data_IF_355829721327
#
_entry.id   IF_355829721327
#
_cell.length_a   1.000
_cell.length_b   1.000
_cell.length_c   1.000
_cell.angle_alpha   90.00
_cell.angle_beta   90.00
_cell.angle_gamma   90.00
#
_symmetry.space_group_name_H-M   'P 1'
#
loop_
_entity.id
_entity.type
_entity.pdbx_description
1 polymer ?
#
# COMPACT_ATOMS: atom_id res chain seq x y z
N UNK A 1 -39.56 27.34 51.21
CA UNK A 1 -39.44 26.56 50.39
C UNK A 1 -38.41 27.37 49.76
N UNK A 2 -36.91 27.24 49.73
CA UNK A 2 -35.60 28.00 48.59
C UNK A 2 -34.34 27.19 49.16
N UNK A 3 -34.14 25.86 48.43
CA UNK A 3 -33.00 25.38 48.21
C UNK A 3 -33.06 24.20 47.09
N UNK A 4 -32.54 24.61 45.93
CA UNK A 4 -32.44 23.73 45.09
C UNK A 4 -31.94 24.14 43.36
N UNK A 5 -30.69 25.44 43.79
CA UNK A 5 -30.55 26.21 42.26
C UNK A 5 -29.26 27.00 42.66
N UNK A 6 -27.97 26.59 43.13
CA UNK A 6 -27.00 26.65 43.51
C UNK A 6 -25.81 25.54 43.61
N UNK A 7 -26.29 24.29 43.55
CA UNK A 7 -25.02 23.36 43.41
C UNK A 7 -25.13 22.79 41.88
N UNK A 8 -25.67 23.10 40.86
CA UNK A 8 -25.54 22.52 39.60
C UNK A 8 -24.62 23.48 38.92
N UNK A 9 -24.87 24.99 39.24
CA UNK A 9 -23.88 25.85 38.66
C UNK A 9 -22.74 25.98 38.85
N UNK A 10 -21.73 25.26 39.82
CA UNK A 10 -20.68 25.15 40.30
C UNK A 10 -19.96 23.86 39.65
N UNK A 11 -20.74 23.22 38.63
CA UNK A 11 -19.82 21.87 38.06
C UNK A 11 -19.71 22.35 36.75
N UNK A 12 -19.74 23.48 36.20
CA UNK A 12 -18.88 24.16 34.66
C UNK A 12 -18.32 25.23 34.95
N UNK A 13 -17.64 25.55 36.04
CA UNK A 13 -16.33 26.11 36.18
C UNK A 13 -15.10 25.57 35.39
N UNK A 14 -14.56 26.04 34.26
CA UNK A 14 -13.61 25.38 33.31
C UNK A 14 -12.04 25.47 34.02
N UNK A 15 -11.93 24.28 35.01
CA UNK A 15 -10.66 24.31 35.64
C UNK A 15 -9.11 24.53 34.54
N UNK A 16 -8.23 25.74 35.06
CA UNK A 16 -7.71 26.44 34.50
C UNK A 16 -6.51 25.73 34.27
N UNK A 17 -6.04 25.77 32.74
CA UNK A 17 -5.33 25.06 31.85
C UNK A 17 -3.79 24.89 32.93
N UNK A 18 -3.93 23.11 33.04
CA UNK A 18 -2.47 22.46 32.96
C UNK A 18 -1.96 21.99 31.80
N UNK A 19 -1.42 22.89 31.48
CA UNK A 19 0.15 22.94 30.10
C UNK A 19 -0.20 21.39 29.50
N UNK A 20 -0.82 21.19 28.47
CA UNK A 20 -0.18 20.35 27.26
C UNK A 20 0.00 18.60 27.39
N UNK A 21 -0.77 17.98 28.49
CA UNK A 21 -1.15 16.68 27.84
C UNK A 21 -2.07 16.46 26.77
N UNK A 22 -1.38 16.03 25.66
CA UNK A 22 -2.61 16.03 24.26
C UNK A 22 -3.42 14.25 24.86
N UNK A 23 -4.48 14.39 25.07
CA UNK A 23 -5.17 13.31 25.21
C UNK A 23 -5.10 11.96 24.83
N UNK A 24 -3.46 10.89 25.06
CA UNK A 24 -3.81 10.04 23.65
C UNK A 24 -4.51 8.46 24.01
N UNK A 25 -5.77 8.46 22.86
CA UNK A 25 -6.43 7.00 22.83
C UNK A 25 -5.45 6.08 22.48
N UNK A 26 -5.09 5.03 23.43
CA UNK A 26 -4.45 4.22 23.34
C UNK A 26 -5.61 2.72 23.30
N UNK A 27 -7.06 3.25 23.47
CA UNK A 27 -8.21 1.92 23.16
C UNK A 27 -8.14 1.15 22.16
N UNK A 28 -7.52 1.79 20.99
CA UNK A 28 -7.41 1.77 20.08
C UNK A 28 -6.52 -0.27 19.45
N UNK A 29 -7.05 -0.94 19.11
CA UNK A 29 -5.77 -2.33 19.14
C UNK A 29 -6.08 -2.49 17.86
N UNK A 30 -5.11 -3.30 17.25
CA UNK A 30 -4.94 -4.19 16.14
C UNK A 30 -4.25 -5.30 16.23
N UNK A 31 -4.33 -6.48 15.64
CA UNK A 31 -3.43 -7.50 15.44
C UNK A 31 -2.40 -7.23 14.39
N UNK A 32 -1.50 -6.90 14.30
CA UNK A 32 -0.66 -7.06 13.77
C UNK A 32 0.97 -8.29 13.68
N UNK A 33 0.68 -9.36 13.12
CA UNK A 33 1.69 -10.32 12.83
C UNK A 33 2.83 -9.79 12.57
N UNK A 34 3.66 -9.36 14.03
CA UNK A 34 4.84 -9.32 13.74
C UNK A 34 5.84 -10.75 14.86
N UNK A 35 6.99 -10.72 14.61
CA UNK A 35 7.79 -11.79 15.21
C UNK A 35 8.95 -12.09 14.89
N UNK A 36 10.06 -12.13 15.92
CA UNK A 36 11.19 -12.12 15.99
C UNK A 36 11.70 -13.55 15.76
N UNK A 37 12.11 -14.21 14.72
CA UNK A 37 11.54 -15.68 14.60
C UNK A 37 13.26 -16.52 14.83
N UNK A 38 14.36 -15.50 14.96
CA UNK A 38 15.97 -15.80 15.41
C UNK A 38 16.39 -14.93 14.98
N UNK A 39 18.10 -15.40 15.39
CA UNK A 39 18.91 -14.11 15.62
C UNK A 39 19.99 -14.12 14.97
N UNK A 40 20.90 -14.05 14.47
CA UNK A 40 22.17 -14.15 13.95
C UNK A 40 23.78 -12.87 14.76
N UNK A 41 24.81 -13.34 14.48
CA UNK A 41 26.03 -12.71 14.76
C UNK A 41 26.06 -12.01 13.24
N UNK A 42 26.20 -10.56 13.87
CA UNK A 42 27.14 -9.51 13.44
C UNK A 42 28.80 -9.53 13.73
N UNK A 43 29.30 -9.13 12.88
CA UNK A 43 30.67 -8.91 13.13
C UNK A 43 30.70 -7.51 12.64
N UNK A 44 31.15 -6.29 13.39
CA UNK A 44 31.33 -5.15 12.90
C UNK A 44 32.25 -4.26 13.78
N UNK A 45 33.92 -3.54 13.13
CA UNK A 45 34.93 -3.03 14.15
C UNK A 45 35.49 -4.53 14.84
N UNK A 46 35.54 -5.82 14.62
CA UNK A 46 36.40 -6.61 15.08
C UNK A 46 35.58 -6.89 16.42
N UNK A 47 34.43 -6.29 16.77
CA UNK A 47 33.12 -7.21 17.60
C UNK A 47 32.24 -7.91 17.15
N UNK A 48 32.00 -9.06 17.87
CA UNK A 48 31.20 -9.97 17.26
C UNK A 48 29.68 -9.25 18.10
N UNK A 49 28.44 -9.24 18.02
CA UNK A 49 27.30 -8.76 18.55
C UNK A 49 26.30 -10.03 17.84
N UNK A 50 25.07 -10.05 19.28
CA UNK A 50 23.81 -10.46 18.57
C UNK A 50 22.69 -9.79 18.28
N UNK A 51 22.55 -9.93 16.97
CA UNK A 51 21.02 -8.78 16.72
C UNK A 51 19.95 -10.46 16.31
N UNK A 52 18.84 -9.50 16.31
CA UNK A 52 17.29 -10.75 16.48
C UNK A 52 17.10 -9.51 15.28
N UNK A 53 16.52 -11.02 14.35
CA UNK A 53 15.20 -10.40 13.06
C UNK A 53 14.45 -10.43 13.28
N UNK A 54 13.58 -9.03 13.12
CA UNK A 54 12.46 -8.68 13.28
C UNK A 54 11.28 -8.65 11.82
N UNK A 55 10.67 -9.52 11.56
CA UNK A 55 9.24 -9.79 10.71
C UNK A 55 8.17 -9.21 10.87
N UNK A 56 7.51 -8.69 9.76
CA UNK A 56 5.92 -8.29 9.88
C UNK A 56 5.00 -9.19 9.06
N UNK A 57 4.39 -9.83 9.20
CA UNK A 57 3.37 -10.78 8.22
C UNK A 57 4.28 -11.67 7.43
N UNK A 58 5.67 -11.92 7.91
CA UNK A 58 6.67 -13.07 7.37
C UNK A 58 7.89 -11.71 6.38
N UNK A 59 7.34 -10.45 6.40
CA UNK A 59 8.77 -9.79 5.83
C UNK A 59 9.53 -9.65 6.80
N UNK A 60 10.71 -9.32 5.99
CA UNK A 60 11.68 -9.00 6.95
C UNK A 60 11.97 -7.74 6.90
N UNK A 61 12.10 -6.94 8.29
CA UNK A 61 11.84 -5.77 8.28
C UNK A 61 13.47 -5.10 8.71
N UNK A 62 13.66 -5.29 9.90
CA UNK A 62 14.82 -4.94 10.06
C UNK A 62 15.66 -6.00 11.73
N UNK A 63 17.73 -5.75 11.51
CA UNK A 63 17.77 -6.52 12.62
C UNK A 63 18.54 -5.99 13.62
N UNK A 64 18.10 -6.05 14.78
CA UNK A 64 18.50 -5.01 16.22
C UNK A 64 19.22 -6.09 17.04
N UNK A 65 20.19 -5.17 17.82
CA UNK A 65 20.96 -5.65 18.94
C UNK A 65 19.68 -5.27 20.53
N UNK A 66 20.20 -6.44 21.27
CA UNK A 66 19.24 -5.63 22.84
C UNK A 66 19.26 -4.31 23.47
N UNK A 67 20.61 -3.93 23.15
CA UNK A 67 20.27 -2.21 23.07
C UNK A 67 19.79 -1.22 22.42
N UNK A 68 19.33 -2.12 21.41
CA UNK A 68 18.28 -0.51 20.83
C UNK A 68 16.85 -1.19 20.97
N UNK A 69 16.55 -2.47 20.83
CA UNK A 69 14.94 -2.68 21.82
C UNK A 69 14.78 -2.06 23.00
N UNK A 70 16.16 -1.86 24.31
CA UNK A 70 15.88 -1.03 25.39
C UNK A 70 16.25 0.56 25.05
N UNK A 71 16.68 1.17 23.85
CA UNK A 71 16.58 2.40 23.70
C UNK A 71 14.93 2.93 23.35
N UNK A 72 14.35 1.93 22.18
CA UNK A 72 12.81 1.72 21.99
C UNK A 72 12.05 2.12 23.32
N UNK A 73 12.51 1.13 24.25
CA UNK A 73 11.48 1.35 25.21
C UNK A 73 11.74 2.22 25.78
N UNK A 74 12.80 2.92 26.10
CA UNK A 74 12.94 4.51 26.71
C UNK A 74 11.89 5.23 25.97
N UNK A 75 12.40 5.28 24.67
CA UNK A 75 11.79 6.31 24.22
C UNK A 75 10.47 6.63 24.57
N UNK A 76 9.59 5.25 23.96
CA UNK A 76 8.49 5.04 24.04
C UNK A 76 7.70 5.39 25.49
N UNK A 77 8.40 4.99 26.32
CA UNK A 77 8.11 5.58 27.49
C UNK A 77 8.16 7.01 27.86
N UNK A 78 8.74 8.05 27.35
CA UNK A 78 8.82 9.08 27.40
C UNK A 78 7.63 9.78 26.41
N UNK A 79 7.58 9.04 25.33
CA UNK A 79 6.42 10.04 24.65
C UNK A 79 4.83 9.39 24.77
N UNK A 80 4.64 7.82 25.05
CA UNK A 80 3.36 7.52 25.99
C UNK A 80 3.19 7.56 27.18
N UNK A 81 3.23 8.88 27.97
CA UNK A 81 2.99 8.83 28.93
C UNK A 81 1.86 8.50 29.74
N UNK A 82 1.57 7.49 30.94
CA UNK A 82 0.22 7.05 31.27
C UNK A 82 0.01 5.36 30.26
N UNK A 83 0.49 4.90 28.92
CA UNK A 83 0.89 3.87 28.96
C UNK A 83 1.43 2.87 29.70
N UNK A 84 0.67 1.86 29.95
CA UNK A 84 1.60 0.76 30.72
C UNK A 84 2.27 -0.06 30.26
N UNK A 85 3.51 -0.52 29.66
CA UNK A 85 4.22 -0.92 29.18
C UNK A 85 4.81 -2.37 29.46
N UNK A 86 4.34 -3.22 28.67
CA UNK A 86 4.88 -4.51 28.69
C UNK A 86 6.57 -4.21 29.53
N UNK A 87 6.89 -5.38 30.28
CA UNK A 87 8.30 -5.55 31.30
C UNK A 87 8.83 -5.73 29.36
N UNK A 88 9.91 -5.34 29.26
CA UNK A 88 11.09 -6.01 28.64
C UNK A 88 11.95 -6.56 29.19
N UNK A 89 12.34 -7.65 28.45
CA UNK A 89 13.75 -8.61 28.80
C UNK A 89 14.80 -7.94 29.49
N UNK A 90 15.05 -8.25 30.76
CA UNK A 90 16.16 -7.55 31.04
C UNK A 90 17.67 -7.79 31.02
N UNK A 91 18.49 -6.88 30.83
CA UNK A 91 20.29 -7.26 30.66
C UNK A 91 20.61 -8.28 31.81
N UNK A 92 21.44 -8.75 31.01
CA UNK A 92 22.53 -10.08 31.69
C UNK A 92 23.55 -8.89 31.90
N UNK A 93 24.66 -9.17 32.49
CA UNK A 93 25.91 -8.80 33.09
C UNK A 93 26.86 -9.71 32.24
N UNK A 94 26.92 -11.20 31.81
CA UNK A 94 27.35 -12.46 31.37
C UNK A 94 27.18 -12.34 30.03
N UNK A 95 27.97 -13.31 29.33
CA UNK A 95 27.89 -13.62 28.00
C UNK A 95 26.45 -14.59 28.53
N UNK A 96 25.21 -14.52 27.50
CA UNK A 96 24.41 -15.44 26.99
C UNK A 96 24.02 -16.85 27.01
N UNK A 97 24.15 -17.65 27.08
CA UNK A 97 23.86 -18.81 26.73
C UNK A 97 22.99 -18.97 25.57
N UNK A 98 23.00 -19.94 25.02
CA UNK A 98 22.07 -20.21 23.59
C UNK A 98 20.62 -20.14 24.49
N UNK A 99 20.34 -21.01 25.41
CA UNK A 99 18.63 -20.72 25.75
C UNK A 99 18.35 -19.65 26.18
N UNK A 100 19.16 -18.68 26.73
CA UNK A 100 19.20 -17.60 27.08
C UNK A 100 18.61 -16.27 26.10
N UNK A 101 19.37 -16.70 25.35
CA UNK A 101 19.12 -16.02 23.93
C UNK A 101 18.24 -16.47 23.24
N UNK A 102 17.75 -18.07 23.02
CA UNK A 102 16.32 -17.90 22.61
C UNK A 102 15.05 -17.52 23.99
N UNK A 103 15.48 -17.24 24.90
CA UNK A 103 14.14 -16.97 25.65
C UNK A 103 14.48 -15.29 25.59
N UNK A 104 15.46 -14.61 25.59
CA UNK A 104 15.15 -13.29 25.21
C UNK A 104 14.74 -13.06 24.10
N UNK A 105 14.71 -13.50 22.75
CA UNK A 105 14.54 -13.77 21.74
C UNK A 105 12.75 -13.33 21.72
N UNK A 106 12.23 -14.96 22.62
CA UNK A 106 10.73 -14.84 22.67
C UNK A 106 10.52 -13.71 23.56
N UNK A 107 11.37 -13.12 24.48
CA UNK A 107 10.75 -11.95 25.21
C UNK A 107 10.61 -10.69 24.13
N UNK A 108 11.17 -10.78 23.67
CA UNK A 108 11.73 -9.31 22.25
C UNK A 108 10.49 -9.22 21.57
N UNK A 109 9.45 -10.56 21.32
CA UNK A 109 8.63 -10.80 20.53
C UNK A 109 7.47 -10.18 21.10
N UNK A 110 7.14 -11.02 22.12
CA UNK A 110 6.04 -11.05 23.26
C UNK A 110 6.18 -9.35 23.18
N UNK A 111 6.80 -8.94 23.66
CA UNK A 111 7.13 -7.35 23.73
C UNK A 111 6.67 -6.33 22.92
N UNK A 112 7.29 -6.52 21.61
CA UNK A 112 6.51 -6.15 20.31
C UNK A 112 5.47 -6.31 19.74
N UNK A 113 4.78 -7.73 20.39
CA UNK A 113 3.43 -7.91 19.75
C UNK A 113 2.15 -7.13 20.68
N UNK A 114 2.77 -7.35 21.96
CA UNK A 114 2.00 -6.10 23.03
C UNK A 114 1.80 -4.75 22.73
N UNK A 115 3.20 -4.15 22.34
CA UNK A 115 3.49 -2.65 21.98
C UNK A 115 2.67 -2.27 20.40
N UNK A 116 2.87 -3.14 19.68
CA UNK A 116 2.46 -2.52 18.53
C UNK A 116 0.96 -3.70 17.74
N UNK A 117 0.35 -3.98 19.32
CA UNK A 117 -0.78 -3.91 19.31
C UNK A 117 -1.71 -2.63 19.54
N UNK A 118 -0.99 -1.57 19.99
CA UNK A 118 -1.45 -0.41 19.81
C UNK A 118 -1.71 0.49 19.04
N UNK A 119 -2.33 1.05 18.57
CA UNK A 119 -2.53 1.57 16.85
C UNK A 119 -1.28 3.09 17.02
N UNK A 120 -1.75 4.04 17.70
CA UNK A 120 -1.17 4.94 18.32
C UNK A 120 0.85 5.02 18.09
N UNK A 121 0.93 3.85 19.16
CA UNK A 121 2.69 3.50 19.02
C UNK A 121 3.20 2.63 18.13
N UNK A 122 2.09 1.43 17.51
CA UNK A 122 2.42 1.46 16.29
C UNK A 122 2.86 2.20 14.86
N UNK A 123 2.38 3.07 15.14
CA UNK A 123 2.33 4.18 13.87
C UNK A 123 3.31 5.76 14.31
N UNK A 124 3.72 5.39 15.81
CA UNK A 124 4.88 6.53 16.34
C UNK A 124 6.03 6.55 15.33
N UNK A 125 6.51 7.58 14.96
CA UNK A 125 8.04 8.03 14.59
C UNK A 125 9.03 6.92 15.11
N UNK A 126 9.01 7.14 16.22
CA UNK A 126 10.15 6.28 17.21
C UNK A 126 9.71 5.03 16.74
N UNK A 127 8.51 4.09 16.68
CA UNK A 127 8.59 2.68 16.16
C UNK A 127 9.03 2.55 14.77
N UNK A 128 8.59 3.43 13.76
CA UNK A 128 8.99 4.00 12.30
C UNK A 128 10.46 3.74 12.23
N UNK A 129 11.45 4.49 13.14
CA UNK A 129 12.80 4.37 12.68
C UNK A 129 13.54 3.36 13.15
N UNK A 130 12.52 2.56 14.45
CA UNK A 130 12.90 1.61 15.04
C UNK A 130 13.01 0.34 13.91
N UNK A 131 11.33 0.10 13.13
CA UNK A 131 11.73 -1.34 12.40
C UNK A 131 12.17 -1.04 10.75
N UNK A 132 12.83 0.76 10.74
CA UNK A 132 13.77 0.86 9.57
C UNK A 132 14.86 0.48 9.41
N UNK A 133 15.75 -0.16 8.63
CA UNK A 133 16.78 -0.58 8.83
C UNK A 133 17.69 1.33 8.49
N UNK A 134 18.33 1.85 9.20
CA UNK A 134 18.96 3.32 9.12
C UNK A 134 20.57 2.56 9.20
N UNK A 135 21.16 1.70 9.35
CA UNK A 135 22.31 1.58 9.63
C UNK A 135 22.94 0.87 8.45
N UNK A 136 22.51 0.66 7.10
CA UNK A 136 22.79 0.18 6.47
C UNK A 136 22.96 0.74 4.62
N UNK A 137 23.35 1.76 5.35
CA UNK A 137 24.01 3.47 4.48
C UNK A 137 25.21 2.89 4.20
N UNK A 138 25.86 1.39 3.95
CA UNK A 138 27.30 1.06 3.77
C UNK A 138 26.69 -0.55 2.84
N UNK A 139 25.81 -0.35 2.70
CA UNK A 139 25.57 -1.54 1.43
C UNK A 139 25.56 -2.82 1.89
N UNK A 140 24.52 -3.13 2.82
CA UNK A 140 24.16 -4.32 3.52
C UNK A 140 23.62 -5.01 2.04
N UNK A 141 24.24 -6.10 1.64
CA UNK A 141 23.76 -6.97 0.53
C UNK A 141 23.50 -8.22 1.03
N UNK A 142 22.67 -8.11 2.59
CA UNK A 142 21.92 -9.25 3.06
C UNK A 142 20.88 -9.74 2.42
N UNK A 143 20.46 -10.54 1.91
CA UNK A 143 19.49 -10.92 1.14
C UNK A 143 17.95 -11.14 1.97
N UNK A 144 17.19 -10.59 0.87
CA UNK A 144 15.71 -10.42 1.86
C UNK A 144 14.74 -11.16 0.68
N UNK A 145 13.78 -12.04 1.30
CA UNK A 145 12.60 -12.41 1.00
C UNK A 145 11.57 -11.42 0.55
N UNK A 146 11.18 -11.19 -0.98
CA UNK A 146 10.12 -10.20 -1.11
C UNK A 146 8.99 -11.09 -1.67
N UNK A 147 7.92 -11.02 -1.32
CA UNK A 147 6.78 -11.64 -1.89
C UNK A 147 6.27 -10.73 -2.63
N UNK A 148 5.32 -11.84 -4.29
CA UNK A 148 4.76 -10.64 -5.04
C UNK A 148 3.31 -11.32 -4.86
N UNK A 149 2.18 -10.62 -5.08
CA UNK A 149 1.01 -11.22 -5.41
C UNK A 149 0.86 -11.24 -7.13
N UNK A 150 0.61 -12.63 -7.84
CA UNK A 150 0.18 -12.59 -8.98
C UNK A 150 -1.28 -12.29 -9.63
N UNK A 151 -1.20 -12.17 -10.35
CA UNK A 151 -3.03 -12.13 -10.92
C UNK A 151 -3.95 -13.17 -10.74
N UNK A 152 -3.63 -14.09 -10.64
CA UNK A 152 -4.21 -15.51 -10.32
C UNK A 152 -4.05 -15.68 -8.51
N UNK A 153 -3.62 -14.48 -8.28
CA UNK A 153 -3.89 -15.10 -6.21
C UNK A 153 -2.70 -15.56 -5.93
N UNK A 154 -1.86 -16.23 -6.58
CA UNK A 154 -0.99 -16.70 -5.97
C UNK A 154 0.44 -15.98 -5.45
N UNK A 155 0.84 -15.89 -4.49
CA UNK A 155 2.06 -15.51 -4.09
C UNK A 155 3.36 -15.81 -3.92
N UNK A 156 4.21 -15.19 -5.46
CA UNK A 156 5.60 -16.21 -5.14
C UNK A 156 6.87 -15.21 -4.37
N UNK A 157 7.66 -15.64 -3.71
CA UNK A 157 8.49 -15.08 -2.79
C UNK A 157 10.14 -15.40 -3.86
N UNK A 158 10.79 -14.33 -4.24
CA UNK A 158 12.01 -14.13 -4.65
C UNK A 158 13.19 -13.38 -3.68
N UNK A 159 14.48 -13.96 -3.69
CA UNK A 159 15.09 -13.50 -2.94
C UNK A 159 16.25 -12.75 -3.49
N UNK A 160 16.04 -11.31 -2.88
CA UNK A 160 16.58 -9.93 -3.37
C UNK A 160 17.83 -10.02 -2.58
N UNK A 161 18.54 -8.46 -3.22
CA UNK A 161 19.45 -7.70 -2.21
C UNK A 161 18.21 -6.60 -1.93
N UNK A 162 18.30 -6.04 -0.40
CA UNK A 162 18.07 -4.78 0.48
C UNK A 162 17.71 -3.83 -0.90
N UNK A 163 18.79 -3.34 -1.39
CA UNK A 163 19.10 -2.02 -2.44
C UNK A 163 18.83 -2.67 -4.04
N UNK A 164 18.04 -3.91 -4.29
CA UNK A 164 17.57 -3.82 -5.30
C UNK A 164 16.30 -3.06 -5.75
N UNK A 165 16.47 -2.44 -7.27
CA UNK A 165 15.56 -1.66 -7.15
C UNK A 165 14.58 -2.66 -8.24
N UNK A 166 13.20 -1.84 -8.77
CA UNK A 166 12.20 -2.49 -9.55
C UNK A 166 12.28 -3.67 -10.29
N UNK A 167 13.05 -2.69 -11.39
CA UNK A 167 13.16 -3.64 -12.88
C UNK A 167 13.99 -5.08 -12.16
N UNK A 168 14.99 -4.97 -11.56
CA UNK A 168 15.88 -6.69 -10.94
C UNK A 168 15.01 -7.31 -9.92
N UNK A 169 13.69 -6.78 -9.37
CA UNK A 169 13.11 -7.45 -8.79
C UNK A 169 11.94 -8.04 -9.54
N UNK A 170 11.47 -7.17 -10.65
CA UNK A 170 10.21 -7.51 -11.43
C UNK A 170 11.28 -9.21 -12.37
N UNK A 171 12.53 -8.93 -12.63
CA UNK A 171 13.22 -9.71 -13.53
C UNK A 171 13.10 -10.95 -13.28
N UNK A 172 13.58 -10.88 -11.75
CA UNK A 172 13.86 -12.37 -10.37
C UNK A 172 12.15 -12.80 -10.53
N UNK A 173 11.16 -11.91 -10.49
CA UNK A 173 9.97 -12.55 -10.55
C UNK A 173 9.12 -13.40 -11.79
N UNK A 174 10.07 -12.72 -12.93
CA UNK A 174 9.38 -13.07 -14.32
C UNK A 174 10.13 -14.60 -14.90
N UNK A 175 11.70 -14.42 -14.33
CA UNK A 175 12.23 -15.67 -14.04
C UNK A 175 11.78 -16.49 -13.54
N UNK A 176 11.30 -16.66 -11.61
CA UNK A 176 10.72 -17.60 -11.18
C UNK A 176 9.05 -17.88 -11.95
N UNK A 177 8.69 -17.39 -12.00
CA UNK A 177 7.27 -17.78 -12.75
C UNK A 177 7.23 -18.18 -14.19
N UNK A 178 8.52 -18.37 -14.86
CA UNK A 178 9.08 -18.80 -16.12
C UNK A 178 7.81 -17.95 -17.50
N UNK A 179 7.77 -17.07 -17.38
CA UNK A 179 6.98 -16.05 -17.93
C UNK A 179 7.86 -15.82 -19.29
N UNK A 180 7.05 -15.95 -20.53
CA UNK A 180 8.30 -15.66 -21.64
C UNK A 180 8.48 -14.11 -21.97
N UNK A 181 10.07 -13.75 -22.43
CA UNK A 181 10.59 -11.95 -22.94
C UNK A 181 9.21 -11.61 -23.73
N UNK A 182 8.57 -12.36 -24.45
CA UNK A 182 7.42 -11.46 -25.21
C UNK A 182 5.99 -11.38 -24.58
N UNK A 183 6.09 -11.90 -23.79
CA UNK A 183 4.83 -11.52 -23.00
C UNK A 183 5.07 -11.00 -21.27
N UNK A 184 5.77 -10.74 -21.19
CA UNK A 184 6.63 -10.12 -19.95
C UNK A 184 6.53 -8.72 -19.45
N UNK A 185 7.03 -7.92 -21.13
CA UNK A 185 7.09 -6.41 -21.60
C UNK A 185 5.14 -6.11 -21.68
N UNK A 186 4.10 -6.55 -20.98
CA UNK A 186 2.73 -6.53 -20.98
C UNK A 186 2.44 -6.54 -19.54
N UNK A 187 3.31 -6.47 -18.50
CA UNK A 187 3.00 -6.68 -17.23
C UNK A 187 4.10 -5.67 -16.23
N UNK A 188 3.90 -5.51 -15.07
CA UNK A 188 4.84 -4.73 -14.72
C UNK A 188 4.41 -4.75 -13.01
N UNK A 189 5.55 -4.39 -12.32
CA UNK A 189 5.83 -4.53 -10.75
C UNK A 189 5.30 -3.00 -10.43
N UNK A 190 3.59 -3.09 -9.28
CA UNK A 190 3.08 -2.61 -8.93
C UNK A 190 3.23 -2.77 -7.46
N UNK A 191 3.43 -0.97 -6.66
CA UNK A 191 2.62 -1.16 -5.19
C UNK A 191 1.24 -1.25 -5.12
N UNK A 192 0.43 -2.14 -4.08
CA UNK A 192 -0.77 -2.00 -3.34
C UNK A 192 -0.50 -1.17 -2.25
N UNK A 193 -0.96 0.32 -2.29
CA UNK A 193 -1.43 1.24 -1.57
C UNK A 193 -2.66 1.32 -0.88
N UNK A 194 -3.00 1.93 -0.37
CA UNK A 194 -4.68 2.36 0.28
C UNK A 194 -5.54 2.32 -0.54
N UNK A 195 -6.69 1.84 0.16
CA UNK A 195 -7.85 1.74 -0.70
C UNK A 195 -7.77 0.77 -1.72
N UNK A 196 -6.78 -0.56 -1.70
CA UNK A 196 -6.55 -1.48 -2.67
C UNK A 196 -6.40 -0.51 -4.07
N UNK A 197 -5.46 0.60 -4.17
CA UNK A 197 -5.38 1.04 -5.39
C UNK A 197 -3.64 0.34 -5.75
N UNK A 198 -3.58 -0.07 -7.12
CA UNK A 198 -2.21 -0.28 -7.30
C UNK A 198 -1.38 0.88 -8.23
N UNK A 199 -0.10 0.71 -7.57
CA UNK A 199 0.57 2.49 -8.50
C UNK A 199 1.72 1.40 -8.83
N UNK A 200 2.17 1.59 -10.42
CA UNK A 200 3.08 1.50 -11.30
C UNK A 200 4.29 1.51 -10.41
N UNK A 201 5.02 0.98 -10.03
CA UNK A 201 6.61 1.25 -9.74
C UNK A 201 7.22 2.02 -10.77
N UNK A 202 8.25 3.11 -10.70
CA UNK A 202 9.28 3.54 -11.58
C UNK A 202 10.46 2.45 -11.15
N UNK A 203 11.42 2.03 -12.35
CA UNK A 203 12.56 1.57 -12.55
C UNK A 203 13.28 1.82 -11.10
N UNK A 204 13.62 2.78 -10.80
CA UNK A 204 14.33 3.41 -10.10
C UNK A 204 14.02 3.20 -8.50
N UNK A 205 13.27 2.72 -8.12
CA UNK A 205 12.31 3.16 -7.07
C UNK A 205 13.13 1.23 -6.06
N UNK A 206 13.22 1.33 -5.12
CA UNK A 206 13.89 0.07 -3.88
C UNK A 206 12.49 -1.06 -3.54
N UNK A 207 11.60 -1.73 -3.99
CA UNK A 207 10.94 -2.75 -3.57
C UNK A 207 10.68 -3.28 -1.84
N UNK A 208 11.92 -3.32 -1.55
CA UNK A 208 12.05 -3.58 -0.55
C UNK A 208 11.67 -2.14 0.86
N UNK A 209 11.99 -0.96 0.43
CA UNK A 209 11.78 0.04 1.55
C UNK A 209 10.26 0.22 1.24
N UNK A 210 9.45 -0.32 -0.19
CA UNK A 210 8.11 0.20 0.28
C UNK A 210 7.59 -0.96 1.08
N UNK A 211 7.98 -1.94 1.49
CA UNK A 211 7.52 -3.54 2.69
C UNK A 211 7.97 -2.99 3.82
N UNK A 212 9.04 -1.96 4.33
CA UNK A 212 9.16 -1.65 5.67
C UNK A 212 7.82 -0.44 5.76
N UNK A 213 8.23 0.55 4.95
CA UNK A 213 7.17 1.91 4.86
C UNK A 213 5.89 1.21 5.48
N UNK A 214 4.83 0.34 4.59
CA UNK A 214 4.07 -0.72 4.70
C UNK A 214 3.96 -1.26 5.94
N UNK A 215 4.44 -1.59 6.86
CA UNK A 215 4.73 -3.00 7.43
C UNK A 215 3.28 -2.93 8.84
N UNK A 216 2.61 -1.59 8.58
CA UNK A 216 1.38 -1.67 9.56
C UNK A 216 0.31 -1.94 8.95
N UNK A 217 0.21 -2.80 7.69
CA UNK A 217 -0.40 -3.51 7.14
C UNK A 217 -0.84 -5.35 7.20
N UNK A 218 -1.56 -5.98 7.72
CA UNK A 218 -2.44 -6.61 7.57
C UNK A 218 -1.52 -7.69 6.66
N UNK A 219 -1.85 -7.41 5.05
CA UNK A 219 -1.42 -8.14 3.48
C UNK A 219 -0.22 -8.93 3.84
N UNK A 220 0.19 -9.74 3.60
CA UNK A 220 1.96 -10.71 3.30
C UNK A 220 2.50 -10.13 2.51
N UNK A 221 1.77 -8.92 1.75
CA UNK A 221 2.72 -8.31 0.45
C UNK A 221 1.70 -6.63 0.52
N UNK A 222 2.61 -6.41 0.44
CA UNK A 222 2.19 -4.40 -0.81
C UNK A 222 2.57 -4.54 -2.41
N UNK A 223 3.68 -5.66 -2.61
CA UNK A 223 3.71 -5.58 -4.77
C UNK A 223 3.04 -6.55 -5.21
N UNK A 224 2.34 -6.15 -5.98
CA UNK A 224 1.97 -6.77 -7.05
C UNK A 224 2.46 -7.51 -8.53
N UNK A 225 2.62 -7.89 -9.15
CA UNK A 225 2.28 -8.10 -10.76
C UNK A 225 0.93 -7.70 -11.10
N UNK A 226 0.92 -6.72 -12.33
CA UNK A 226 -0.50 -6.08 -12.97
C UNK A 226 0.33 -6.45 -14.39
N UNK A 227 -1.56 -6.46 -14.95
CA UNK A 227 -1.52 -5.94 -16.72
C UNK A 227 -0.88 -4.35 -16.90
N UNK A 228 -0.12 -4.11 -18.04
CA UNK A 228 0.73 -3.15 -18.59
C UNK A 228 -0.05 -3.15 -19.98
N UNK A 229 -1.13 -2.95 -20.26
CA UNK A 229 -1.25 -2.97 -21.23
C UNK A 229 -2.94 -2.24 -21.58
N UNK A 230 -3.11 -1.49 -22.61
CA UNK A 230 -4.47 -0.76 -22.72
C UNK A 230 -4.85 -0.84 -23.98
N UNK A 231 -4.43 -1.62 -24.78
CA UNK A 231 -4.61 -2.02 -26.19
C UNK A 231 -5.48 -3.43 -26.37
N UNK A 232 -6.57 -3.15 -26.66
CA UNK A 232 -7.80 -4.57 -26.63
C UNK A 232 -6.93 -5.18 -27.85
N UNK A 233 -6.67 -4.97 -29.14
CA UNK A 233 -6.07 -5.51 -30.25
C UNK A 233 -5.01 -5.66 -29.67
N UNK A 234 -3.83 -5.74 -29.30
CA UNK A 234 -2.94 -5.90 -28.31
C UNK A 234 -2.66 -7.30 -27.44
N UNK A 235 -3.73 -7.22 -26.73
CA UNK A 235 -4.16 -7.94 -25.75
C UNK A 235 -4.91 -9.51 -26.77
N UNK A 236 -5.60 -9.29 -27.46
CA UNK A 236 -5.81 -10.40 -28.07
C UNK A 236 -4.51 -11.24 -28.57
N UNK A 237 -3.68 -10.33 -28.82
CA UNK A 237 -2.38 -10.93 -29.62
C UNK A 237 -2.14 -12.12 -28.77
N UNK A 238 -1.98 -12.11 -27.27
CA UNK A 238 -2.06 -12.93 -26.45
C UNK A 238 -2.59 -13.74 -25.65
N UNK A 239 -4.20 -14.35 -26.80
CA UNK A 239 -4.63 -14.76 -26.40
C UNK A 239 -4.82 -16.44 -26.55
N UNK A 240 -3.32 -16.62 -27.17
CA UNK A 240 -2.70 -18.34 -27.38
C UNK A 240 -1.48 -18.74 -26.51
N UNK A 241 -1.26 -17.38 -25.39
CA UNK A 241 -0.61 -17.61 -23.99
C UNK A 241 -1.94 -17.76 -22.89
N UNK A 242 -1.52 -18.92 -22.70
CA UNK A 242 -2.02 -19.92 -21.33
C UNK A 242 -1.93 -19.07 -20.20
N UNK A 243 -1.03 -18.59 -19.72
CA UNK A 243 -0.46 -18.28 -18.79
C UNK A 243 -0.84 -16.25 -18.99
N UNK A 244 -0.15 -15.91 -19.48
CA UNK A 244 -1.07 -14.61 -19.95
C UNK A 244 -2.19 -14.08 -19.80
N UNK A 245 -3.33 -15.36 -20.57
CA UNK A 245 -4.74 -15.07 -20.22
C UNK A 245 -5.54 -15.17 -19.23
N UNK A 246 -4.68 -16.07 -18.33
CA UNK A 246 -5.43 -16.48 -17.24
C UNK A 246 -4.93 -15.38 -16.51
N UNK A 247 -3.73 -14.45 -16.25
CA UNK A 247 -3.24 -13.16 -15.76
C UNK A 247 -4.35 -12.29 -15.88
N UNK A 248 -4.49 -12.27 -17.26
CA UNK A 248 -5.75 -10.97 -17.80
C UNK A 248 -7.10 -11.56 -17.35
N UNK A 249 -7.58 -12.86 -17.44
CA UNK A 249 -8.66 -13.32 -16.73
C UNK A 249 -9.08 -12.70 -15.77
N UNK A 250 -8.24 -13.30 -14.51
CA UNK A 250 -8.42 -12.91 -12.82
C UNK A 250 -8.10 -11.27 -12.66
N UNK A 251 -7.43 -10.36 -13.55
CA UNK A 251 -7.46 -9.22 -13.44
C UNK A 251 -9.17 -8.75 -13.57
N UNK A 252 -9.31 -9.01 -14.86
CA UNK A 252 -10.80 -8.67 -15.43
C UNK A 252 -11.84 -8.83 -14.32
N UNK A 253 -11.80 -10.34 -13.88
CA UNK A 253 -12.40 -10.46 -12.27
C UNK A 253 -12.42 -9.98 -11.44
N UNK A 254 -11.39 -9.29 -11.03
CA UNK A 254 -11.05 -8.33 -9.37
C UNK A 254 -11.70 -7.12 -9.81
N UNK A 255 -11.76 -6.89 -11.00
CA UNK A 255 -11.91 -5.34 -11.65
C UNK A 255 -13.90 -5.00 -12.16
N UNK A 256 -14.39 -6.27 -11.99
CA UNK A 256 -15.52 -6.50 -11.92
C UNK A 256 -16.41 -6.41 -10.81
N UNK A 257 -15.42 -7.28 -10.05
CA UNK A 257 -15.83 -7.31 -8.21
C UNK A 257 -15.82 -6.33 -7.93
N UNK A 258 -14.63 -5.10 -8.27
CA UNK A 258 -14.51 -3.67 -7.40
C UNK A 258 -15.30 -2.62 -8.31
N UNK A 259 -16.14 -3.21 -9.41
CA UNK A 259 -17.24 -2.50 -9.84
C UNK A 259 -16.55 -0.98 -10.93
N UNK A 260 -15.20 -1.43 -11.03
CA UNK A 260 -14.52 -0.72 -12.09
C UNK A 260 -14.84 -1.34 -13.58
N UNK A 261 -15.24 -2.61 -13.97
CA UNK A 261 -15.51 -2.82 -15.16
C UNK A 261 -17.09 -2.93 -14.95
N UNK A 262 -18.49 -2.54 -15.44
CA UNK A 262 -19.54 -1.69 -15.13
C UNK A 262 -20.24 -3.45 -15.66
N UNK A 263 -20.48 -4.69 -15.21
CA UNK A 263 -21.32 -5.72 -15.56
C UNK A 263 -22.89 -5.46 -16.06
N UNK A 264 -23.59 -4.34 -15.61
CA UNK A 264 -24.86 -4.24 -15.63
C UNK A 264 -25.54 -5.42 -15.39
N UNK A 265 -26.54 -5.75 -16.30
CA UNK A 265 -27.48 -6.96 -16.37
C UNK A 265 -26.67 -8.49 -16.60
N UNK A 266 -25.04 -8.36 -16.82
CA UNK A 266 -24.69 -9.35 -17.30
C UNK A 266 -23.97 -9.85 -16.00
N UNK A 267 -23.60 -9.80 -14.68
CA UNK A 267 -23.52 -9.54 -13.46
C UNK A 267 -23.64 -10.40 -12.91
N UNK A 268 -24.73 -11.77 -13.00
CA UNK A 268 -24.50 -12.77 -12.55
C UNK A 268 -24.20 -14.13 -14.04
N UNK A 269 -24.34 -13.59 -15.35
CA UNK A 269 -22.93 -15.08 -16.04
C UNK A 269 -22.09 -14.52 -15.84
N UNK A 270 -21.23 -13.18 -15.08
CA UNK A 270 -19.98 -13.06 -15.28
C UNK A 270 -19.52 -13.97 -14.18
N UNK A 271 -20.45 -13.51 -12.89
CA UNK A 271 -20.38 -14.61 -11.60
C UNK A 271 -20.02 -16.17 -11.79
N UNK A 272 -21.06 -16.55 -12.71
CA UNK A 272 -21.49 -17.83 -12.99
C UNK A 272 -19.96 -18.86 -13.62
N UNK A 273 -19.57 -18.18 -14.63
CA UNK A 273 -18.02 -18.00 -15.06
C UNK A 273 -16.86 -17.44 -14.39
N UNK A 274 -16.85 -17.17 -13.54
CA UNK A 274 -15.33 -17.16 -12.15
C UNK A 274 -15.07 -18.57 -12.12
N UNK A 275 -14.49 -19.04 -13.74
CA UNK A 275 -13.58 -19.83 -13.37
C UNK A 275 -12.46 -20.24 -14.62
N UNK A 276 -11.35 -20.59 -14.22
CA UNK A 276 -10.12 -20.68 -14.82
C UNK A 276 -10.38 -21.02 -16.72
N UNK A 277 -11.10 -22.33 -16.41
CA UNK A 277 -11.47 -22.78 -17.47
C UNK A 277 -12.61 -22.13 -18.68
N UNK A 278 -12.89 -21.02 -17.72
CA UNK A 278 -14.26 -20.57 -18.88
C UNK A 278 -13.72 -18.85 -18.77
N UNK A 279 -11.93 -18.69 -19.11
CA UNK A 279 -11.70 -17.19 -19.04
C UNK A 279 -12.04 -16.58 -20.69
N UNK A 280 -11.99 -18.09 -21.54
CA UNK A 280 -12.13 -17.21 -22.95
C UNK A 280 -13.57 -16.27 -23.11
N UNK A 281 -14.74 -17.41 -22.62
CA UNK A 281 -16.24 -16.76 -22.52
C UNK A 281 -15.96 -15.99 -21.52
N UNK A 282 -15.29 -15.53 -20.39
CA UNK A 282 -15.91 -14.53 -19.45
C UNK A 282 -14.71 -12.94 -20.00
N UNK A 283 -13.59 -13.24 -20.73
CA UNK A 283 -13.05 -12.31 -21.34
C UNK A 283 -13.39 -11.77 -22.97
N UNK A 284 -14.16 -12.70 -23.81
CA UNK A 284 -15.18 -12.26 -24.72
C UNK A 284 -16.24 -11.26 -24.13
N UNK A 285 -17.00 -11.60 -22.88
CA UNK A 285 -17.91 -10.91 -22.49
C UNK A 285 -16.95 -9.52 -21.48
N UNK A 286 -16.52 -9.68 -20.80
CA UNK A 286 -15.70 -8.50 -20.53
C UNK A 286 -15.11 -7.46 -21.28
N UNK A 287 -14.92 -7.60 -22.45
CA UNK A 287 -14.13 -6.61 -23.38
C UNK A 287 -15.26 -6.13 -23.93
N UNK A 288 -16.60 -6.27 -23.90
CA UNK A 288 -17.92 -5.43 -24.32
C UNK A 288 -18.48 -4.41 -23.21
N UNK A 289 -17.88 -4.76 -22.24
CA UNK A 289 -18.24 -3.91 -20.80
C UNK A 289 -17.68 -2.59 -20.79
N UNK A 290 -18.32 -1.75 -20.26
CA UNK A 290 -18.01 -0.21 -20.19
C UNK A 290 -16.95 -0.12 -18.68
N UNK A 291 -15.84 0.24 -19.07
CA UNK A 291 -14.61 0.21 -17.94
C UNK A 291 -13.80 -0.91 -18.28
N UNK A 292 -13.75 -1.85 -19.26
CA UNK A 292 -13.09 -2.49 -19.38
C UNK A 292 -11.37 -1.70 -20.08
N UNK A 293 -10.23 -2.55 -19.20
CA UNK A 293 -9.31 -1.92 -19.46
C UNK A 293 -8.85 -0.32 -19.14
N UNK A 294 -9.80 0.33 -18.56
CA UNK A 294 -9.75 1.35 -17.75
C UNK A 294 -8.80 1.26 -16.43
N UNK A 295 -8.39 1.90 -16.27
CA UNK A 295 -7.38 2.49 -14.66
C UNK A 295 -8.01 3.58 -13.64
N UNK A 296 -8.60 3.00 -12.96
CA UNK A 296 -9.46 3.83 -11.57
C UNK A 296 -8.78 4.20 -10.57
N UNK A 297 -8.44 5.92 -10.21
CA UNK A 297 -8.13 6.35 -9.41
C UNK A 297 -8.94 6.21 -8.33
N UNK A 298 -8.08 6.57 -6.65
CA UNK A 298 -8.58 6.72 -5.90
C UNK A 298 -9.67 8.51 -6.00
N UNK A 299 -10.67 8.33 -4.53
CA UNK A 299 -11.40 9.98 -5.45
C UNK A 299 -10.27 11.04 -4.78
N UNK A 300 -10.57 11.90 -5.40
CA UNK A 300 -9.72 13.07 -5.60
C UNK A 300 -10.87 14.82 -5.24
N UNK A 301 -10.22 15.65 -4.65
CA UNK A 301 -10.89 16.80 -4.85
C UNK A 301 -10.69 17.13 -6.04
N UNK A 302 -11.48 18.25 -7.26
CA UNK A 302 -11.15 18.74 -8.22
C UNK A 302 -11.89 20.63 -8.55
N UNK A 303 -11.59 21.27 -9.08
CA UNK A 303 -11.57 22.51 -9.69
C UNK A 303 -13.04 22.97 -10.23
N UNK A 304 -13.40 21.73 -10.86
CA UNK A 304 -14.69 21.82 -11.53
C UNK A 304 -16.00 21.75 -10.79
N UNK A 305 -15.42 21.48 -9.35
CA UNK A 305 -16.71 20.56 -8.05
C UNK A 305 -16.46 21.78 -6.60
N UNK A 306 -17.21 22.44 -6.83
CA UNK A 306 -17.15 23.04 -5.46
C UNK A 306 -17.04 22.65 -3.90
N UNK A 307 -18.26 21.21 -4.23
CA UNK A 307 -18.15 20.22 -2.83
C UNK A 307 -18.57 18.98 -3.55
N UNK A 308 -17.28 18.19 -2.58
CA UNK A 308 -17.22 16.68 -2.86
C UNK A 308 -16.22 16.46 -3.98
N UNK A 309 -15.57 15.03 -4.17
CA UNK A 309 -15.00 14.62 -4.66
C UNK A 309 -15.02 14.24 -6.18
N UNK A 310 -13.95 13.56 -7.51
CA UNK A 310 -13.90 12.78 -8.24
C UNK A 310 -13.25 11.83 -8.15
N UNK A 311 -13.29 10.43 -9.41
CA UNK A 311 -12.85 9.39 -9.42
C UNK A 311 -13.13 9.59 -10.93
N UNK A 312 -11.07 9.47 -10.67
CA UNK A 312 -10.86 9.75 -12.21
C UNK A 312 -10.90 8.23 -12.61
N UNK A 313 -10.98 8.15 -13.81
CA UNK A 313 -10.81 7.05 -14.56
C UNK A 313 -10.14 6.98 -15.96
N UNK A 314 -8.64 6.48 -16.11
CA UNK A 314 -8.00 6.39 -17.60
C UNK A 314 -8.32 5.37 -18.04
N UNK A 315 -9.12 5.64 -19.84
CA UNK A 315 -8.79 4.40 -20.63
C UNK A 315 -8.72 4.41 -22.09
N UNK A 316 -8.39 3.71 -23.00
CA UNK A 316 -8.33 3.25 -24.24
C UNK A 316 -8.93 4.64 -25.12
N UNK A 317 -10.26 4.66 -24.88
CA UNK A 317 -11.01 5.66 -25.78
C UNK A 317 -11.32 6.98 -24.77
N UNK A 318 -10.37 7.37 -23.90
CA UNK A 318 -10.43 8.69 -23.02
C UNK A 318 -10.57 8.75 -21.20
N UNK A 319 -10.88 10.04 -21.05
CA UNK A 319 -10.79 9.90 -19.47
C UNK A 319 -12.16 10.20 -18.94
N UNK A 320 -12.16 9.44 -18.02
CA UNK A 320 -14.02 9.53 -16.86
C UNK A 320 -13.64 10.63 -15.60
N UNK A 321 -14.55 11.61 -15.24
CA UNK A 321 -14.57 11.51 -13.72
C UNK A 321 -16.12 11.44 -13.23
N UNK A 322 -16.09 10.60 -12.47
CA UNK A 322 -17.34 10.70 -11.72
C UNK A 322 -17.62 11.42 -10.32
N UNK A 323 -18.40 12.17 -10.34
CA UNK A 323 -18.98 12.79 -9.28
C UNK A 323 -18.82 11.30 -7.79
N UNK A 324 -18.00 12.31 -6.41
CA UNK A 324 -18.36 10.86 -5.31
C UNK A 324 -18.39 12.34 -4.23
N UNK A 325 -19.06 11.65 -2.89
CA UNK A 325 -18.28 12.37 -1.71
C UNK A 325 -17.44 12.68 -1.32
N UNK A 326 -16.75 13.25 -0.45
CA UNK A 326 -15.63 13.24 0.28
C UNK A 326 -14.96 12.27 1.16
N UNK A 327 -16.19 11.15 1.39
CA UNK A 327 -15.94 9.75 2.07
C UNK A 327 -16.03 8.59 0.42
N UNK A 328 -15.58 9.20 -0.62
CA UNK A 328 -15.88 8.15 -1.44
C UNK A 328 -17.51 7.93 -2.37
N UNK A 329 -18.11 8.02 -1.64
CA UNK A 329 -19.72 7.75 -1.96
C UNK A 329 -20.42 7.92 -3.12
N UNK A 330 -20.54 7.40 -4.21
CA UNK A 330 -20.16 7.38 -5.66
C UNK A 330 -21.78 8.13 -6.00
N UNK A 331 -21.52 9.08 -6.62
CA UNK A 331 -23.04 10.17 -7.48
C UNK A 331 -22.81 9.87 -9.04
N UNK A 332 -24.69 9.59 -9.64
CA UNK A 332 -24.76 10.10 -10.55
C UNK A 332 -24.04 10.53 -11.70
N UNK A 333 -23.68 11.76 -11.44
CA UNK A 333 -23.00 12.56 -12.32
C UNK A 333 -21.69 12.34 -12.89
N UNK A 334 -21.57 11.82 -14.47
CA UNK A 334 -20.51 11.36 -14.50
C UNK A 334 -20.05 12.64 -16.03
N UNK A 335 -18.86 13.00 -16.26
CA UNK A 335 -18.05 13.49 -17.20
C UNK A 335 -17.08 12.68 -18.22
N UNK A 336 -17.32 12.49 -19.03
CA UNK A 336 -16.75 11.56 -20.16
C UNK A 336 -15.84 12.96 -21.24
N UNK A 337 -14.00 12.62 -21.10
CA UNK A 337 -13.14 13.18 -22.36
C UNK A 337 -13.15 12.12 -23.18
N UNK A 338 -13.63 12.21 -25.07
CA UNK A 338 -12.59 11.94 -25.70
C UNK A 338 -11.65 12.05 -25.65
N UNK A 339 -10.44 11.34 -25.72
CA UNK A 339 -9.09 11.79 -26.03
C UNK A 339 -8.74 12.64 -26.77
N UNK A 340 -9.84 12.90 -28.16
CA UNK A 340 -9.96 14.07 -29.20
C UNK A 340 -10.08 15.09 -28.66
N UNK A 341 -10.70 15.44 -27.43
CA UNK A 341 -11.21 17.06 -27.13
C UNK A 341 -10.08 16.99 -26.47
N UNK A 342 -8.89 16.82 -25.44
CA UNK A 342 -8.73 16.82 -24.71
C UNK A 342 -7.12 17.04 -26.29
N UNK A 343 -6.84 18.11 -25.69
CA UNK A 343 -5.32 19.65 -26.28
C UNK A 343 -4.22 19.48 -26.04
N UNK A 344 -4.08 19.69 -24.85
CA UNK A 344 -2.63 19.44 -24.20
C UNK A 344 -3.14 19.08 -22.25
N UNK A 345 -2.28 18.70 -21.58
CA UNK A 345 -2.10 18.35 -20.54
C UNK A 345 -0.86 19.02 -19.88
N UNK A 346 -0.84 18.85 -18.21
CA UNK A 346 0.35 19.03 -17.66
C UNK A 346 0.35 18.79 -16.16
N UNK A 347 1.21 18.70 -15.33
CA UNK A 347 1.59 18.38 -13.79
C UNK A 347 1.87 19.27 -13.65
N UNK A 348 1.51 19.90 -12.53
CA UNK A 348 1.40 20.56 -11.44
C UNK A 348 2.46 20.09 -10.27
N UNK A 349 3.39 20.01 -9.98
CA UNK A 349 4.13 19.49 -8.93
C UNK A 349 3.86 20.05 -7.55
N UNK A 350 3.82 20.97 -7.56
CA UNK A 350 3.84 21.67 -6.63
C UNK A 350 2.56 21.78 -5.32
N UNK A 351 1.34 21.63 -6.04
CA UNK A 351 0.03 21.14 -5.99
C UNK A 351 -0.65 20.01 -5.69
N UNK A 352 0.33 19.34 -6.66
CA UNK A 352 0.26 17.60 -6.79
C UNK A 352 -1.23 17.21 -7.64
N UNK A 353 -0.89 18.08 -8.81
CA UNK A 353 -2.44 17.80 -9.64
C UNK A 353 -2.15 18.12 -10.95
N UNK A 354 -2.51 17.34 -11.91
CA UNK A 354 -3.39 16.71 -12.95
C UNK A 354 -3.91 17.86 -13.80
N UNK A 355 -3.07 18.49 -14.69
CA UNK A 355 -4.10 19.31 -15.37
C UNK A 355 -4.80 19.35 -17.02
N UNK A 356 -5.78 19.15 -16.95
CA UNK A 356 -5.76 19.07 -19.02
C UNK A 356 -6.63 20.44 -19.18
N UNK A 357 -6.50 20.76 -21.00
CA UNK A 357 -7.41 21.56 -21.52
C UNK A 357 -7.77 21.03 -22.57
N UNK A 358 -9.37 20.97 -22.54
CA UNK A 358 -10.54 20.29 -23.36
C UNK A 358 -11.23 20.99 -23.92
N UNK A 359 -11.35 20.74 -24.90
CA UNK A 359 -12.32 21.64 -26.06
C UNK A 359 -13.70 20.66 -26.56
N UNK A 360 -15.05 20.95 -26.05
CA UNK A 360 -15.86 20.56 -26.60
C UNK A 360 -16.42 21.13 -28.11
N UNK A 361 -16.76 20.90 -29.40
CA UNK A 361 -17.77 21.15 -30.13
C UNK A 361 -18.30 22.67 -29.40
N UNK A 362 -18.26 23.42 -30.01
CA UNK A 362 -19.09 24.69 -30.07
C UNK A 362 -18.53 25.69 -28.73
N UNK A 363 -18.07 24.94 -27.88
CA UNK A 363 -17.76 25.31 -26.57
C UNK A 363 -16.25 26.16 -26.44
N UNK A 364 -16.39 27.05 -25.64
CA UNK A 364 -14.64 28.01 -25.43
C UNK A 364 -14.39 26.77 -24.55
N UNK A 365 -12.84 26.20 -24.97
CA UNK A 365 -12.00 25.74 -24.25
C UNK A 365 -11.77 25.94 -22.81
N UNK A 366 -11.70 24.55 -21.39
CA UNK A 366 -11.74 25.29 -20.64
C UNK A 366 -10.23 24.03 -19.90
N UNK A 367 -9.85 24.79 -19.02
CA UNK A 367 -8.85 23.81 -17.92
C UNK A 367 -9.77 22.85 -16.98
N UNK A 368 -9.19 21.68 -16.65
CA UNK A 368 -9.80 21.02 -15.66
C UNK A 368 -8.48 20.29 -14.54
N UNK A 369 -8.38 20.85 -13.26
CA UNK A 369 -7.21 20.27 -12.34
C UNK A 369 -7.85 19.13 -11.22
N UNK A 370 -7.11 18.39 -11.24
CA UNK A 370 -7.79 17.00 -10.36
C UNK A 370 -6.25 17.02 -9.45
N UNK A 371 -6.79 17.13 -8.10
CA UNK A 371 -5.52 16.97 -7.23
C UNK A 371 -5.46 15.45 -6.35
N UNK A 372 -4.43 14.92 -7.06
CA UNK A 372 -4.03 13.50 -6.54
C UNK A 372 -2.71 13.33 -6.22
N UNK A 373 -2.28 12.86 -5.44
CA UNK A 373 -1.16 11.96 -5.19
C UNK A 373 -0.42 11.20 -6.66
N UNK A 374 -1.05 10.91 -7.29
CA UNK A 374 -1.06 9.87 -8.27
C UNK A 374 -0.68 10.66 -9.66
N UNK A 375 -0.76 11.41 -9.49
CA UNK A 375 -0.51 12.41 -10.76
C UNK A 375 0.49 11.86 -12.30
N UNK A 376 1.84 11.45 -11.57
CA UNK A 376 3.10 10.66 -12.16
C UNK A 376 2.46 9.61 -13.19
N UNK A 377 0.97 8.81 -12.32
CA UNK A 377 0.72 7.77 -13.09
C UNK A 377 0.31 7.85 -14.32
N UNK A 378 -1.36 8.69 -13.69
CA UNK A 378 -2.53 9.07 -14.43
C UNK A 378 -1.32 9.74 -16.23
N UNK A 379 -0.68 10.53 -15.81
CA UNK A 379 0.73 10.78 -17.17
C UNK A 379 0.98 9.66 -18.04
N UNK A 380 1.83 8.48 -17.53
CA UNK A 380 1.90 7.19 -17.72
C UNK A 380 0.90 6.24 -18.62
N UNK A 381 -0.84 6.88 -18.71
CA UNK A 381 -1.09 6.21 -19.14
C UNK A 381 -2.11 7.26 -20.46
N UNK A 382 -1.77 8.24 -20.46
CA UNK A 382 -2.51 9.14 -21.49
C UNK A 382 -1.15 9.33 -22.53
N UNK A 383 -0.05 8.57 -22.74
CA UNK A 383 0.74 8.14 -23.89
C UNK A 383 0.93 6.78 -24.25
#
# INVERSE_FOLDING_TARGET
MSCSYTEEAERLEPTEDLAGYTYIDYSEKRSLPISVPDYHYLEKGGERYVVFNIYMAGRHLCSRRYREFSNLHLNLKKEFIGFTFPKLPGKWPFTLSEQQLDARRRGLEQYLEKVCAVRVIAESDVMQEFLTDSDDEQGSISPVDLKVLLPDREVVTVTMKKNSNTEEVYFAVIDKIRMSKSVAKYFYLFEIVEYNFERKLQPSEYPHNLYIQNYSTATPTCLCVRKWLFSPACELTLASDEQATTFIFWQAVDEVNRGHIHAEDRLYQLKAQQDSSRKHEYLRLARELTGYGAVVFPHCSCDSRKEGHVVASVGSSGFKLQACREDGVMQPQVVYFSWSIIKEWEVDDDSMAFCFHYQRPEKNPRWVKIFSPYVSIITSYTL
#
